data_IF_308125993971
#
_entry.id   IF_308125993971
#
_cell.length_a   1.000
_cell.length_b   1.000
_cell.length_c   1.000
_cell.angle_alpha   90.00
_cell.angle_beta   90.00
_cell.angle_gamma   90.00
#
_symmetry.space_group_name_H-M   'P 1'
#
loop_
_entity.id
_entity.type
_entity.pdbx_description
1 polymer ?
#
# COMPACT_ATOMS: atom_id res chain seq x y z
N UNK A 1 -9.49 -24.35 11.32
CA UNK A 1 -9.26 -24.47 10.02
C UNK A 1 -9.19 -22.50 9.49
N UNK A 2 -10.23 -22.16 9.67
CA UNK A 2 -10.24 -20.77 9.66
C UNK A 2 -8.63 -19.99 9.96
N UNK A 3 -8.45 -20.19 11.43
CA UNK A 3 -7.19 -19.60 11.64
C UNK A 3 -5.98 -19.88 10.89
N UNK A 4 -5.78 -21.02 9.93
CA UNK A 4 -4.84 -21.34 9.10
C UNK A 4 -4.80 -20.76 8.05
N UNK A 5 -5.98 -20.63 7.38
CA UNK A 5 -6.38 -19.40 5.98
C UNK A 5 -5.75 -18.61 6.39
N UNK A 6 -5.90 -17.39 7.41
CA UNK A 6 -5.36 -16.11 7.84
C UNK A 6 -3.98 -16.17 8.33
N UNK A 7 -3.24 -17.62 8.92
CA UNK A 7 -1.97 -17.47 9.11
C UNK A 7 -1.24 -18.02 8.00
N UNK A 8 -1.62 -18.05 6.83
CA UNK A 8 -1.04 -18.84 5.27
C UNK A 8 -1.54 -17.36 4.39
N UNK A 9 -2.30 -16.81 4.63
CA UNK A 9 -2.45 -15.18 3.80
C UNK A 9 -1.76 -14.02 4.47
N UNK A 10 -2.37 -13.37 5.68
CA UNK A 10 -1.48 -12.64 6.53
C UNK A 10 -0.02 -13.19 6.95
N UNK A 11 0.31 -14.03 7.13
CA UNK A 11 1.70 -14.55 7.42
C UNK A 11 2.03 -14.95 6.58
N UNK A 12 2.37 -15.04 5.45
CA UNK A 12 3.58 -15.52 4.35
C UNK A 12 4.64 -14.41 4.03
N UNK A 13 4.57 -12.89 4.94
CA UNK A 13 5.66 -12.10 4.57
C UNK A 13 6.49 -12.12 5.94
N UNK A 14 7.57 -11.50 5.55
CA UNK A 14 8.62 -11.52 6.28
C UNK A 14 8.19 -10.16 7.41
N UNK A 15 7.88 -10.23 8.39
CA UNK A 15 7.68 -9.86 9.49
C UNK A 15 8.06 -8.12 9.56
N UNK A 16 9.43 -7.90 9.03
CA UNK A 16 10.33 -7.18 9.20
C UNK A 16 9.48 -6.11 8.04
N UNK A 17 9.05 -6.90 6.89
CA UNK A 17 8.91 -6.18 5.21
C UNK A 17 7.80 -5.10 5.38
N UNK A 18 6.90 -6.65 6.25
CA UNK A 18 5.13 -6.05 6.71
C UNK A 18 5.22 -4.85 7.60
N UNK A 19 5.95 -4.54 8.64
CA UNK A 19 5.57 -3.55 9.49
C UNK A 19 6.72 -1.82 8.86
N UNK A 20 7.56 -2.12 8.11
CA UNK A 20 7.82 -1.31 7.34
C UNK A 20 6.85 -0.47 6.88
N UNK A 21 6.41 -1.19 5.69
CA UNK A 21 5.56 -0.57 4.84
C UNK A 21 4.01 -0.40 4.95
N UNK A 22 3.55 -0.97 6.40
CA UNK A 22 2.49 -0.84 7.26
C UNK A 22 2.96 0.21 7.70
N UNK A 23 4.02 1.04 8.19
CA UNK A 23 4.48 2.37 8.94
C UNK A 23 4.26 3.35 7.73
N UNK A 24 4.71 2.74 6.54
CA UNK A 24 4.40 4.08 5.58
C UNK A 24 3.19 4.09 5.07
N UNK A 25 2.32 3.06 5.09
CA UNK A 25 0.98 3.30 4.92
C UNK A 25 0.17 4.17 5.22
N UNK A 26 0.43 3.82 6.98
CA UNK A 26 -0.40 4.65 8.15
C UNK A 26 -0.09 6.19 7.95
N UNK A 27 1.03 6.48 8.01
CA UNK A 27 1.92 8.13 7.65
C UNK A 27 1.21 8.32 6.20
N UNK A 28 1.33 7.81 5.04
CA UNK A 28 0.19 8.24 3.76
C UNK A 28 -1.36 8.35 4.07
N UNK A 29 -1.70 7.45 4.80
CA UNK A 29 -3.10 8.22 5.40
C UNK A 29 -3.25 9.00 6.52
N UNK A 30 -2.49 9.29 7.36
CA UNK A 30 -2.45 10.80 8.16
C UNK A 30 -2.32 12.01 7.40
N UNK A 31 -1.46 11.48 6.27
CA UNK A 31 -1.26 12.57 5.24
C UNK A 31 -2.15 12.94 4.74
N UNK A 32 -3.25 12.08 4.36
CA UNK A 32 -4.36 11.92 3.42
C UNK A 32 -4.90 12.90 3.74
N UNK A 33 -5.33 12.54 5.33
CA UNK A 33 -6.29 12.89 6.86
C UNK A 33 -6.10 14.34 6.59
N UNK A 34 -4.99 14.78 7.03
CA UNK A 34 -4.55 16.35 7.14
C UNK A 34 -4.80 16.99 6.05
N UNK A 35 -4.72 16.82 4.47
CA UNK A 35 -5.00 17.18 3.20
C UNK A 35 -6.73 17.53 3.37
N UNK A 36 -7.15 16.23 3.58
CA UNK A 36 -8.73 16.64 3.61
C UNK A 36 -9.16 17.50 4.34
N UNK A 37 -8.61 17.77 5.66
CA UNK A 37 -9.30 18.27 6.85
C UNK A 37 -8.82 20.44 6.39
N UNK A 38 -7.82 20.45 5.55
CA UNK A 38 -7.20 21.56 5.02
C UNK A 38 -8.28 21.95 3.84
N UNK A 39 -8.43 20.80 3.33
CA UNK A 39 -9.41 21.24 1.90
C UNK A 39 -10.75 21.70 2.53
N UNK A 40 -11.70 21.16 3.56
CA UNK A 40 -12.77 21.75 3.91
C UNK A 40 -12.43 23.00 4.75
N UNK A 41 -11.63 23.28 5.35
CA UNK A 41 -11.24 24.59 6.07
C UNK A 41 -11.26 25.47 4.86
N UNK A 42 -11.43 25.04 3.32
CA UNK A 42 -10.91 26.11 2.33
C UNK A 42 -12.28 25.98 1.37
N UNK A 43 -13.13 25.30 2.07
CA UNK A 43 -14.41 24.84 0.81
C UNK A 43 -15.12 25.99 1.24
N UNK A 44 -15.90 26.49 0.03
CA UNK A 44 -17.08 27.12 0.02
C UNK A 44 -18.37 26.21 0.10
N UNK A 45 -18.84 25.09 0.17
CA UNK A 45 -19.82 23.92 0.10
C UNK A 45 -18.96 23.38 0.89
N UNK A 46 -19.08 23.30 2.35
CA UNK A 46 -18.60 22.29 3.09
C UNK A 46 -19.60 20.74 2.79
N UNK A 47 -18.52 19.46 2.94
CA UNK A 47 -19.14 18.65 2.67
C UNK A 47 -20.12 17.82 3.52
N UNK A 48 -21.08 17.12 3.58
CA UNK A 48 -22.32 16.84 5.05
C UNK A 48 -20.66 15.73 5.79
N UNK A 49 -20.92 15.34 6.75
CA UNK A 49 -20.57 15.19 8.15
C UNK A 49 -20.00 13.12 7.82
N UNK A 50 -20.99 12.76 7.19
CA UNK A 50 -21.17 11.57 6.92
C UNK A 50 -20.32 11.07 5.44
N UNK A 51 -20.20 11.85 4.94
CA UNK A 51 -19.52 12.01 3.57
C UNK A 51 -18.16 11.83 3.70
N UNK A 52 -17.26 12.73 5.00
CA UNK A 52 -15.87 12.92 5.40
C UNK A 52 -15.64 11.72 6.01
N UNK A 53 -16.64 10.89 7.06
CA UNK A 53 -16.32 9.89 7.50
C UNK A 53 -15.94 9.03 6.83
N UNK A 54 -16.74 8.35 5.53
CA UNK A 54 -16.78 7.72 4.72
C UNK A 54 -15.58 7.77 3.80
N UNK A 55 -14.84 8.98 2.98
CA UNK A 55 -13.63 9.15 2.61
C UNK A 55 -12.64 8.83 3.30
N UNK A 56 -12.53 9.10 4.74
CA UNK A 56 -11.33 9.70 5.68
C UNK A 56 -11.24 7.54 5.99
N UNK A 57 -12.56 6.84 6.47
CA UNK A 57 -12.37 5.29 6.33
C UNK A 57 -11.32 4.26 5.47
N UNK A 58 -12.10 5.10 4.10
CA UNK A 58 -11.62 3.93 2.85
C UNK A 58 -9.89 4.54 3.08
N UNK A 59 -9.42 6.05 3.10
CA UNK A 59 -8.15 5.78 2.96
C UNK A 59 -7.48 5.23 4.16
N UNK A 60 -8.14 4.86 5.37
CA UNK A 60 -7.61 4.05 6.32
C UNK A 60 -7.50 2.34 5.70
N UNK A 61 -8.13 2.32 5.47
CA UNK A 61 -8.24 0.51 4.66
C UNK A 61 -7.27 0.83 3.58
N UNK A 62 -7.32 1.56 2.64
CA UNK A 62 -6.53 1.70 1.50
C UNK A 62 -4.77 1.48 2.42
N UNK A 63 -4.41 1.96 3.55
CA UNK A 63 -3.43 2.37 3.95
C UNK A 63 -3.07 0.86 4.76
N UNK A 64 -4.23 -0.06 5.64
CA UNK A 64 -3.69 -1.46 5.81
C UNK A 64 -3.14 -2.39 4.53
N UNK A 65 -3.60 -1.62 3.60
CA UNK A 65 -3.64 -3.26 2.31
C UNK A 65 -2.54 -2.74 1.10
N UNK A 66 -1.96 -1.66 1.89
CA UNK A 66 -1.02 -1.02 0.94
C UNK A 66 0.66 -1.99 1.23
N UNK A 67 0.53 -2.64 2.35
CA UNK A 67 1.81 -3.83 2.68
C UNK A 67 1.40 -4.95 1.21
N UNK A 68 0.63 -5.07 1.24
CA UNK A 68 -0.07 -6.37 -0.08
C UNK A 68 -0.11 -5.97 -0.99
N UNK A 69 -0.13 -4.42 -1.71
CA UNK A 69 0.11 -4.14 -2.87
C UNK A 69 1.49 -3.53 -3.33
N UNK A 70 2.22 -3.45 -2.12
CA UNK A 70 3.76 -3.10 -2.51
C UNK A 70 4.24 -4.66 -2.94
N UNK A 71 3.69 -5.45 -1.87
CA UNK A 71 4.37 -6.91 -2.26
C UNK A 71 3.99 -7.20 -3.23
N UNK A 72 2.97 -6.91 -4.07
CA UNK A 72 2.70 -7.53 -5.94
C UNK A 72 3.65 -7.14 -6.45
N UNK A 73 3.42 -5.48 -6.50
CA UNK A 73 5.21 -4.82 -7.20
C UNK A 73 6.03 -5.58 -7.40
N UNK A 74 6.61 -5.42 -6.39
CA UNK A 74 8.01 -6.25 -5.85
C UNK A 74 8.45 -7.22 -6.60
N UNK A 75 6.76 -8.29 -6.20
CA UNK A 75 7.18 -9.71 -7.17
C UNK A 75 7.23 -9.51 -8.59
N UNK A 76 6.29 -8.50 -9.06
CA UNK A 76 6.08 -8.59 -10.35
C UNK A 76 7.11 -7.85 -10.71
N UNK A 77 8.16 -7.44 -9.88
CA UNK A 77 9.46 -5.84 -10.49
C UNK A 77 10.42 -7.38 -10.97
N UNK A 78 10.55 -8.11 -9.68
CA UNK A 78 11.30 -9.52 -9.72
C UNK A 78 10.93 -10.68 -10.55
N UNK A 79 10.24 -10.58 -10.86
CA UNK A 79 9.81 -11.62 -12.11
C UNK A 79 9.99 -11.15 -13.08
N UNK A 80 10.33 -9.66 -13.68
CA UNK A 80 10.41 -8.53 -14.69
C UNK A 80 12.27 -8.77 -15.05
N UNK A 81 12.37 -8.53 -13.76
CA UNK A 81 13.99 -8.06 -13.77
C UNK A 81 14.74 -9.50 -13.93
N UNK A 82 14.21 -10.48 -13.37
CA UNK A 82 14.64 -12.07 -12.63
C UNK A 82 16.08 -11.80 -12.32
N UNK A 83 17.15 -12.49 -11.98
CA UNK A 83 18.37 -12.04 -11.15
C UNK A 83 19.30 -11.12 -11.58
N UNK A 84 19.12 -10.07 -12.57
CA UNK A 84 19.57 -8.99 -13.37
C UNK A 84 19.70 -8.21 -11.96
N UNK A 85 20.76 -8.10 -11.28
CA UNK A 85 20.72 -7.24 -10.01
C UNK A 85 21.15 -5.77 -10.70
N UNK A 86 19.82 -4.64 -10.92
CA UNK A 86 19.90 -3.59 -11.12
C UNK A 86 20.68 -3.55 -10.55
N UNK A 87 22.09 -2.89 -10.09
CA UNK A 87 22.86 -1.84 -9.18
C UNK A 87 22.88 -0.68 -10.03
N UNK A 88 21.00 -0.19 -9.01
CA UNK A 88 21.02 1.05 -9.34
C UNK A 88 21.85 1.75 -8.38
N UNK A 89 22.81 2.84 -9.27
CA UNK A 89 23.58 3.66 -8.84
C UNK A 89 22.69 4.68 -7.95
N UNK A 90 23.07 4.94 -6.47
CA UNK A 90 21.70 5.73 -5.40
C UNK A 90 21.78 7.08 -6.53
N UNK A 91 20.70 7.23 -7.56
CA UNK A 91 20.49 8.60 -8.43
C UNK A 91 19.63 8.97 -7.84
N UNK A 92 19.34 10.27 -7.82
CA UNK A 92 17.93 10.94 -7.82
C UNK A 92 16.73 10.30 -8.44
N UNK A 93 17.20 10.03 -9.51
CA UNK A 93 16.06 9.49 -10.66
C UNK A 93 15.36 8.00 -10.06
N UNK A 94 16.35 7.44 -9.38
CA UNK A 94 15.87 5.82 -9.36
C UNK A 94 15.06 6.29 -7.73
N UNK A 95 15.54 6.91 -6.67
CA UNK A 95 14.57 7.46 -5.59
C UNK A 95 13.36 8.12 -5.92
N UNK A 96 13.19 9.12 -6.89
CA UNK A 96 12.34 9.48 -7.35
C UNK A 96 11.39 8.61 -7.85
N UNK A 97 11.32 7.75 -9.05
CA UNK A 97 10.65 6.51 -9.44
C UNK A 97 10.10 5.58 -8.49
N UNK A 98 10.95 4.76 -7.99
CA UNK A 98 11.23 4.23 -5.94
C UNK A 98 9.74 5.03 -5.47
N UNK A 99 9.63 5.89 -5.45
CA UNK A 99 8.95 7.10 -4.63
C UNK A 99 7.12 7.10 -5.33
N UNK A 100 7.93 7.40 -6.29
CA UNK A 100 6.35 7.25 -7.30
C UNK A 100 5.81 5.70 -7.62
N UNK A 101 6.61 5.01 -7.33
CA UNK A 101 6.12 3.61 -7.25
C UNK A 101 5.14 3.38 -6.20
N UNK A 102 5.76 3.61 -5.14
CA UNK A 102 5.10 3.23 -3.90
C UNK A 102 3.90 4.59 -3.61
N UNK A 103 3.95 5.75 -4.63
CA UNK A 103 2.20 6.72 -4.34
C UNK A 103 1.27 5.69 -5.32
N UNK A 104 1.83 5.16 -6.20
CA UNK A 104 0.71 4.62 -7.37
C UNK A 104 0.40 3.26 -6.75
N UNK A 105 1.11 2.66 -5.82
CA UNK A 105 0.55 1.49 -5.07
C UNK A 105 -0.20 1.90 -4.25
N UNK A 106 -0.32 2.79 -3.65
CA UNK A 106 -0.77 3.26 -2.73
C UNK A 106 -2.75 3.87 -3.04
N UNK A 107 -2.54 4.74 -4.64
CA UNK A 107 -3.81 5.06 -4.96
C UNK A 107 -4.46 3.54 -5.75
N UNK A 108 -3.54 2.85 -5.98
CA UNK A 108 -4.32 1.26 -7.01
C UNK A 108 -4.55 0.26 -5.28
N UNK A 109 -4.14 0.52 -4.33
CA UNK A 109 -4.10 -0.80 -3.16
C UNK A 109 -5.11 -1.36 -2.99
N UNK A 110 -6.28 -1.24 -3.48
CA UNK A 110 -7.70 -1.50 -3.44
C UNK A 110 -7.85 -2.49 -4.46
N UNK A 111 -7.36 -2.55 -5.76
CA UNK A 111 -7.21 -3.39 -6.37
C UNK A 111 -5.93 -4.21 -6.56
N UNK A 112 -4.92 -4.45 -6.20
CA UNK A 112 -3.52 -4.50 -6.20
C UNK A 112 -3.67 -5.50 -4.87
N UNK A 113 -4.13 -5.39 -3.79
CA UNK A 113 -4.06 -5.71 -2.67
C UNK A 113 -4.41 -7.34 -2.35
N UNK A 114 -6.04 -8.00 -3.24
CA UNK A 114 -6.78 -8.59 -3.09
C UNK A 114 -6.17 -10.29 -4.39
N UNK A 115 -4.94 -9.46 -5.17
CA UNK A 115 -4.18 -9.89 -6.41
C UNK A 115 -3.01 -10.26 -5.47
N UNK A 116 -2.72 -9.63 -4.41
CA UNK A 116 -1.20 -9.79 -3.71
C UNK A 116 -1.31 -10.99 -2.87
N UNK A 117 -2.69 -11.05 -2.09
CA UNK A 117 -3.09 -11.85 -1.22
C UNK A 117 -3.33 -13.27 -1.49
N UNK A 118 -3.93 -13.21 -3.11
CA UNK A 118 -4.08 -14.31 -3.71
C UNK A 118 -2.71 -15.00 -4.12
N UNK A 119 -2.21 -13.86 -4.55
CA UNK A 119 -0.34 -15.07 -4.51
C UNK A 119 0.31 -15.31 -3.32
N UNK A 120 0.11 -14.92 -2.39
CA UNK A 120 0.66 -15.27 -0.79
C UNK A 120 -0.05 -16.49 -0.70
N UNK A 121 -1.79 -17.28 -1.14
CA UNK A 121 -1.80 -17.95 -0.80
C UNK A 121 -1.53 -19.10 -1.36
N UNK A 122 -1.44 -19.15 -2.68
CA UNK A 122 -0.77 -20.19 -3.36
C UNK A 122 0.80 -20.12 -3.23
N UNK A 123 1.12 -19.20 -2.45
CA UNK A 123 3.17 -19.72 -2.32
C UNK A 123 2.94 -20.62 -1.31
N UNK A 124 1.94 -20.19 -0.19
CA UNK A 124 1.86 -20.72 1.15
C UNK A 124 1.13 -22.42 1.56
N UNK A 125 0.26 -22.48 -0.40
CA UNK A 125 0.10 -23.84 0.18
C UNK A 125 0.93 -24.88 -0.36
#
# INVERSE_FOLDING_TARGET
>A
MITDIFSKTLGGLRKDYFIRNLIIGIVAAVLAWLMIDTLEARATTPKPFWNLVIIKGFFIFNGLLYPYAKYLYDYVWEVITGDAVYVYSINIITIWFKLIARLMCFFFAWILAPVGLLILYFKNS
#
